data_IF_376003253035
#
_entry.id   IF_376003253035
#
_cell.length_a   1.000
_cell.length_b   1.000
_cell.length_c   1.000
_cell.angle_alpha   90.00
_cell.angle_beta   90.00
_cell.angle_gamma   90.00
#
_symmetry.space_group_name_H-M   'P 1'
#
loop_
_entity.id
_entity.type
_entity.pdbx_description
1 polymer ?
#
# COMPACT_ATOMS: atom_id res chain seq x y z
N UNK A 1 16.28 -25.34 28.15
CA UNK A 1 15.82 -23.83 28.02
C UNK A 1 17.01 -23.52 26.54
N UNK A 2 16.42 -22.88 25.75
CA UNK A 2 17.26 -22.79 24.27
C UNK A 2 18.16 -21.48 24.40
N UNK A 3 19.21 -21.45 24.11
CA UNK A 3 20.44 -20.18 24.01
C UNK A 3 19.72 -19.02 23.64
N UNK A 4 18.86 -19.06 22.73
CA UNK A 4 17.96 -18.39 22.09
C UNK A 4 17.61 -17.59 23.30
N UNK A 5 16.43 -17.98 23.27
CA UNK A 5 15.71 -18.02 24.91
C UNK A 5 16.09 -17.23 26.05
N UNK A 6 17.83 -17.51 26.43
CA UNK A 6 18.22 -16.76 27.26
C UNK A 6 18.86 -15.95 26.67
N UNK A 7 19.16 -15.55 25.82
CA UNK A 7 19.63 -14.41 24.75
C UNK A 7 18.34 -13.04 24.83
N UNK A 8 17.24 -13.61 24.35
CA UNK A 8 16.15 -13.25 24.21
C UNK A 8 15.43 -12.21 25.27
N UNK A 9 15.36 -12.96 26.39
CA UNK A 9 14.80 -13.00 28.00
C UNK A 9 15.77 -11.89 28.25
N UNK A 10 17.22 -11.83 28.13
CA UNK A 10 18.00 -11.01 28.70
C UNK A 10 18.22 -9.34 28.07
N UNK A 11 17.51 -9.75 26.54
CA UNK A 11 17.38 -8.95 25.62
C UNK A 11 15.98 -8.01 25.89
N UNK A 12 15.02 -8.74 25.84
CA UNK A 12 13.63 -8.26 26.46
C UNK A 12 14.32 -7.77 27.95
N UNK A 13 14.70 -7.70 28.84
CA UNK A 13 14.99 -7.23 30.19
C UNK A 13 15.63 -5.92 30.34
N UNK A 14 16.71 -6.16 29.46
CA UNK A 14 17.04 -4.90 29.66
C UNK A 14 16.37 -3.34 28.39
N UNK A 15 16.11 -4.33 27.73
CA UNK A 15 14.93 -3.15 26.86
C UNK A 15 14.10 -2.79 27.55
N UNK A 16 13.26 -3.11 28.43
CA UNK A 16 12.42 -2.64 29.50
C UNK A 16 13.17 -1.94 30.74
N UNK A 17 13.84 -1.90 30.82
CA UNK A 17 15.04 -1.22 32.07
C UNK A 17 15.27 0.26 31.43
N UNK A 18 15.60 0.25 30.14
CA UNK A 18 15.96 1.30 28.93
C UNK A 18 15.28 2.05 29.83
N UNK A 19 15.38 3.18 30.55
CA UNK A 19 14.70 4.65 30.99
C UNK A 19 13.99 5.16 29.49
N UNK A 20 13.32 5.67 29.33
CA UNK A 20 12.34 6.35 28.45
C UNK A 20 13.34 7.59 27.70
N UNK A 21 14.09 7.02 26.96
CA UNK A 21 14.33 8.38 26.71
C UNK A 21 13.59 9.57 26.47
N UNK A 22 13.82 10.73 27.38
CA UNK A 22 12.45 12.23 27.23
C UNK A 22 12.70 12.13 25.42
N UNK A 23 11.58 12.53 24.60
CA UNK A 23 11.55 12.67 23.46
C UNK A 23 12.66 13.75 23.18
N UNK A 24 14.03 13.14 22.72
CA UNK A 24 14.51 14.29 22.34
C UNK A 24 14.69 14.31 20.86
N UNK A 25 14.15 15.50 20.55
CA UNK A 25 13.98 16.03 18.98
C UNK A 25 15.48 15.39 17.82
N UNK A 26 14.54 14.99 17.23
CA UNK A 26 15.61 13.88 16.61
C UNK A 26 16.76 14.66 15.98
N UNK A 27 17.66 14.63 16.06
CA UNK A 27 19.00 15.69 15.37
C UNK A 27 18.26 16.12 14.13
N UNK A 28 18.49 17.26 13.28
CA UNK A 28 18.11 17.21 12.23
C UNK A 28 19.29 17.40 11.10
N UNK A 29 18.52 16.64 10.10
CA UNK A 29 19.43 15.48 9.30
C UNK A 29 19.60 13.90 9.66
N UNK A 30 18.86 14.01 10.97
CA UNK A 30 18.38 12.14 11.25
C UNK A 30 18.21 11.38 10.18
N UNK A 31 16.58 12.05 9.62
CA UNK A 31 16.32 11.20 8.74
C UNK A 31 16.96 11.00 7.29
N UNK A 32 17.97 12.00 6.60
CA UNK A 32 18.72 12.18 6.02
C UNK A 32 19.84 11.32 5.90
N UNK A 33 20.45 11.25 7.00
CA UNK A 33 21.35 10.26 7.81
C UNK A 33 20.94 8.48 7.31
N UNK A 34 19.79 8.46 8.62
CA UNK A 34 19.14 7.07 8.33
C UNK A 34 18.79 6.73 6.69
N UNK A 35 18.69 7.75 5.97
CA UNK A 35 18.23 7.05 4.39
C UNK A 35 19.87 6.62 3.55
N UNK A 36 20.59 7.68 4.06
CA UNK A 36 21.82 7.61 3.49
C UNK A 36 22.23 6.22 4.03
N UNK A 37 22.45 5.59 5.07
CA UNK A 37 22.46 4.34 5.90
C UNK A 37 22.19 3.60 5.29
N UNK A 38 20.68 3.29 5.46
CA UNK A 38 19.85 2.32 4.17
C UNK A 38 20.09 2.09 2.82
N UNK A 39 20.95 2.83 2.26
CA UNK A 39 21.34 2.92 0.64
C UNK A 39 22.15 2.48 0.89
N UNK A 40 23.28 2.84 1.83
CA UNK A 40 24.68 2.36 1.64
C UNK A 40 24.99 0.58 2.15
N UNK A 41 24.22 0.68 3.10
CA UNK A 41 23.92 -1.04 3.42
C UNK A 41 23.98 -2.11 2.05
N UNK A 42 24.81 -3.06 1.58
CA UNK A 42 24.79 -3.93 1.21
C UNK A 42 23.53 -4.91 1.08
N UNK A 43 22.20 -4.74 -0.04
CA UNK A 43 21.13 -5.99 0.20
C UNK A 43 21.87 -6.92 0.03
N UNK A 44 21.34 -7.72 1.91
CA UNK A 44 21.14 -9.27 1.97
C UNK A 44 20.58 -10.02 0.81
N UNK A 45 21.00 -10.81 0.44
CA UNK A 45 21.03 -12.17 -0.49
C UNK A 45 19.33 -12.04 -0.62
N UNK A 46 18.56 -12.18 0.77
CA UNK A 46 16.86 -12.39 1.06
C UNK A 46 16.21 -11.33 0.55
N UNK A 47 17.01 -9.81 0.90
CA UNK A 47 16.24 -8.93 0.40
C UNK A 47 16.25 -8.52 -1.71
N UNK A 48 17.21 -9.24 -1.58
CA UNK A 48 17.20 -9.12 -3.05
C UNK A 48 16.13 -10.35 -3.90
N UNK A 49 15.94 -10.95 -3.13
CA UNK A 49 14.85 -12.15 -3.61
C UNK A 49 13.81 -11.64 -3.43
N UNK A 50 13.65 -10.75 -2.41
CA UNK A 50 12.21 -9.87 -1.83
C UNK A 50 11.66 -8.99 -3.04
N UNK A 51 13.10 -8.12 -3.17
CA UNK A 51 13.01 -7.21 -4.18
C UNK A 51 12.53 -7.79 -5.77
N UNK A 52 12.80 -8.71 -6.43
CA UNK A 52 12.46 -9.29 -7.78
C UNK A 52 11.17 -9.99 -7.28
N UNK A 53 10.44 -10.33 -6.58
CA UNK A 53 9.14 -10.63 -5.63
C UNK A 53 8.34 -10.09 -6.24
N UNK A 54 8.63 -8.92 -5.16
CA UNK A 54 7.51 -8.11 -5.17
C UNK A 54 7.72 -6.99 -6.77
N UNK A 55 8.55 -7.10 -7.26
CA UNK A 55 8.44 -6.40 -8.97
C UNK A 55 7.77 -7.15 -9.87
N UNK A 56 7.92 -8.63 -9.47
CA UNK A 56 7.23 -9.76 -10.22
C UNK A 56 5.60 -9.67 -9.83
N UNK A 57 5.37 -9.43 -8.99
CA UNK A 57 4.08 -9.56 -8.44
C UNK A 57 3.49 -7.98 -8.67
N UNK A 58 4.14 -6.72 -8.79
CA UNK A 58 3.57 -5.49 -9.32
C UNK A 58 3.20 -5.60 -10.71
N UNK A 59 4.55 -5.96 -11.81
CA UNK A 59 3.92 -6.40 -12.80
C UNK A 59 3.16 -6.88 -13.42
N UNK A 60 2.68 -8.23 -12.55
CA UNK A 60 1.47 -9.66 -12.76
C UNK A 60 0.22 -8.19 -12.34
N UNK A 61 0.01 -7.65 -11.32
CA UNK A 61 -1.24 -6.87 -10.89
C UNK A 61 -1.43 -5.68 -11.58
N UNK A 62 -0.41 -5.08 -12.37
CA UNK A 62 -0.52 -4.35 -13.73
C UNK A 62 -1.25 -4.71 -14.54
N UNK A 63 -0.60 -6.10 -15.14
CA UNK A 63 -0.98 -7.07 -16.11
C UNK A 63 -2.70 -7.05 -16.36
N UNK A 64 -3.10 -7.68 -14.92
CA UNK A 64 -4.49 -8.15 -15.14
C UNK A 64 -5.24 -6.63 -14.95
N UNK A 65 -4.66 -5.60 -14.34
CA UNK A 65 -5.29 -4.44 -14.27
C UNK A 65 -5.61 -3.53 -15.83
N UNK A 66 -4.71 -3.99 -16.64
CA UNK A 66 -4.67 -3.35 -18.10
C UNK A 66 -5.26 -4.51 -18.84
N UNK A 67 -5.57 -5.96 -18.03
CA UNK A 67 -6.60 -6.78 -19.17
C UNK A 67 -8.28 -6.24 -18.48
N UNK A 68 -8.23 -6.42 -17.50
CA UNK A 68 -9.51 -5.92 -17.23
C UNK A 68 -9.72 -4.82 -17.62
N UNK A 69 -9.23 -3.32 -17.53
CA UNK A 69 -9.45 -2.55 -18.70
C UNK A 69 -9.90 -2.69 -20.08
N UNK A 70 -9.00 -3.74 -20.33
CA UNK A 70 -8.62 -3.79 -22.27
C UNK A 70 -10.26 -4.90 -22.21
N UNK A 71 -10.72 -5.34 -21.25
CA UNK A 71 -11.93 -6.35 -21.46
C UNK A 71 -13.29 -5.20 -21.06
N UNK A 72 -13.24 -4.06 -20.23
CA UNK A 72 -14.16 -3.59 -20.09
C UNK A 72 -14.50 -2.13 -21.62
N UNK A 73 -13.02 -2.23 -22.09
CA UNK A 73 -13.28 -1.13 -23.09
C UNK A 73 -14.49 -0.76 -24.87
N UNK A 74 -14.20 -2.57 -24.77
CA UNK A 74 -15.29 -2.79 -25.62
C UNK A 74 -16.48 -3.28 -25.16
N UNK A 75 -17.27 -2.97 -24.11
CA UNK A 75 -18.27 -3.86 -23.05
C UNK A 75 -18.66 -2.22 -22.68
N UNK A 76 -18.25 -1.30 -22.59
CA UNK A 76 -19.12 0.24 -22.82
C UNK A 76 -19.71 0.20 -24.10
N UNK A 77 -21.43 -0.19 -24.21
CA UNK A 77 -22.34 0.42 -24.71
C UNK A 77 -22.32 1.93 -24.38
N UNK A 78 -22.22 3.19 -25.73
CA UNK A 78 -22.40 4.31 -25.14
C UNK A 78 -23.53 4.11 -24.49
N UNK A 79 -23.37 4.67 -23.71
CA UNK A 79 -24.71 5.06 -22.60
C UNK A 79 -25.50 6.05 -23.32
N UNK A 80 -26.29 5.64 -24.05
CA UNK A 80 -27.02 6.72 -24.19
C UNK A 80 -28.54 6.83 -23.16
N UNK A 81 -28.40 5.75 -22.27
CA UNK A 81 -29.40 5.50 -21.45
C UNK A 81 -29.23 6.14 -19.59
N UNK A 82 -28.67 7.01 -19.95
CA UNK A 82 -28.85 8.08 -18.59
C UNK A 82 -29.75 9.76 -18.69
N UNK A 83 -30.59 9.16 -19.47
CA UNK A 83 -31.86 10.00 -19.46
C UNK A 83 -32.39 8.97 -17.96
N UNK A 84 -32.68 9.85 -17.29
CA UNK A 84 -33.53 9.20 -15.94
C UNK A 84 -35.33 9.36 -16.50
N UNK A 85 -35.47 8.04 -17.13
CA UNK A 85 -36.70 7.56 -17.98
C UNK A 85 -38.15 8.21 -16.59
N UNK A 86 -37.75 8.56 -15.32
CA UNK A 86 -38.37 8.97 -14.61
C UNK A 86 -39.16 10.67 -14.52
N UNK A 87 -38.22 11.45 -15.17
CA UNK A 87 -38.08 12.69 -15.76
C UNK A 87 -39.54 12.40 -16.78
N UNK A 88 -39.29 11.88 -18.12
CA UNK A 88 -40.83 11.72 -18.79
C UNK A 88 -42.05 11.54 -18.08
N UNK A 89 -42.35 10.53 -17.36
CA UNK A 89 -43.23 9.83 -16.58
C UNK A 89 -43.99 11.27 -15.81
N UNK A 90 -43.21 11.94 -14.80
CA UNK A 90 -43.75 12.87 -14.37
C UNK A 90 -44.11 14.47 -15.75
N UNK A 91 -43.36 14.46 -16.48
CA UNK A 91 -43.92 15.57 -17.35
C UNK A 91 -45.41 14.93 -18.01
N UNK A 92 -45.30 13.97 -18.63
CA UNK A 92 -46.46 13.31 -19.35
C UNK A 92 -48.12 13.40 -18.45
N UNK A 93 -47.44 13.05 -16.77
CA UNK A 93 -48.80 13.02 -15.99
C UNK A 93 -49.00 14.28 -15.55
N UNK A 94 -48.14 15.62 -14.99
CA UNK A 94 -48.14 16.64 -14.77
C UNK A 94 -49.58 17.80 -15.82
N UNK A 95 -49.13 17.25 -17.55
CA UNK A 95 -49.62 18.06 -18.36
C UNK A 95 -50.56 17.79 -19.16
N UNK A 96 -51.52 16.52 -18.40
CA UNK A 96 -52.79 15.71 -18.56
C UNK A 96 -53.68 16.28 -17.89
N UNK A 97 -54.07 16.98 -16.52
CA UNK A 97 -54.43 17.22 -15.62
C UNK A 97 -55.04 18.79 -15.70
#
# INVERSE_FOLDING_TARGET
>A
MNEFDHRWQTGAARAREAQPSEPAEAPHGFAQRVIARARATPATPLERIGERLTWRALACACAVLAASLFLELPAAPADESFLPAVETVATELFWTS
#
